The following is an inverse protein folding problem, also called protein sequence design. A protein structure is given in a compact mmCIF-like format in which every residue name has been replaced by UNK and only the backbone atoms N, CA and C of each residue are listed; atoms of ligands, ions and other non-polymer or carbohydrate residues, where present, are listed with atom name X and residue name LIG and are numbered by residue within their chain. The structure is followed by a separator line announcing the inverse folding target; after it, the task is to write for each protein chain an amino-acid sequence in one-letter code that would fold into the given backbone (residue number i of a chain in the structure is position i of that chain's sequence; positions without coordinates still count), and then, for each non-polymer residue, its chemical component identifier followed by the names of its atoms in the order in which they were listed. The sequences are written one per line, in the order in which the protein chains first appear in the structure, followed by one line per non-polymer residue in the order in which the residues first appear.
data_IF_247731881429
#
_entry.id   IF_247731881429
#
_cell.length_a   1.000
_cell.length_b   1.000
_cell.length_c   1.000
_cell.angle_alpha   90.00
_cell.angle_beta   90.00
_cell.angle_gamma   90.00
#
_symmetry.space_group_name_H-M   'P 1'
#
loop_
_entity.id
_entity.type
_entity.pdbx_description
1 polymer ?
#
# COMPACT_ATOMS: atom_id res chain seq x y z
N UNK A 1 -10.34 -10.28 9.62
CA UNK A 1 -9.46 -9.61 8.46
C UNK A 1 -9.76 -8.21 8.06
N UNK A 2 -8.46 -7.47 7.90
CA UNK A 2 -8.93 -6.00 7.91
C UNK A 2 -9.20 -5.82 6.95
N UNK A 3 -10.25 -4.56 6.70
CA UNK A 3 -10.86 -3.63 5.28
C UNK A 3 -9.79 -3.67 4.29
N UNK A 4 -10.26 -3.96 2.63
CA UNK A 4 -9.84 -3.46 1.85
C UNK A 4 -9.57 -1.93 1.69
N UNK A 5 -8.48 -1.90 0.10
CA UNK A 5 -8.61 -0.62 0.25
C UNK A 5 -9.53 -0.26 -1.32
N UNK A 6 -9.88 0.98 -1.00
CA UNK A 6 -10.80 1.69 -1.63
C UNK A 6 -10.87 2.99 -2.91
N UNK A 7 -9.40 3.36 -2.20
CA UNK A 7 -9.16 4.39 -2.80
C UNK A 7 -7.56 4.82 -2.57
N UNK A 8 -6.80 5.15 -3.30
CA UNK A 8 -5.39 5.96 -3.38
C UNK A 8 -4.95 7.05 -4.09
N UNK A 9 -4.86 8.04 -3.45
CA UNK A 9 -4.38 9.39 -4.06
C UNK A 9 -2.58 9.67 -3.23
N UNK A 10 -1.79 9.33 -4.67
CA UNK A 10 -0.22 10.22 -4.53
C UNK A 10 -0.38 11.58 -4.29
N UNK A 11 0.30 11.95 -3.10
CA UNK A 11 0.28 13.36 -2.41
C UNK A 11 1.39 14.36 -2.96
N UNK A 12 2.66 13.09 -2.45
CA UNK A 12 4.38 13.78 -3.12
C UNK A 12 5.16 12.65 -3.15
N UNK A 13 6.41 12.62 -3.95
CA UNK A 13 7.78 11.69 -3.18
C UNK A 13 6.39 10.25 -3.16
N UNK A 14 7.11 9.57 -2.11
CA UNK A 14 6.37 8.26 -1.62
C UNK A 14 5.15 8.46 -0.55
N UNK A 15 4.37 9.36 -0.32
CA UNK A 15 3.67 9.90 0.19
C UNK A 15 1.67 9.44 -0.18
N UNK A 16 1.76 8.26 0.27
CA UNK A 16 0.55 8.41 -0.30
C UNK A 16 -0.53 8.48 0.65
N UNK A 17 -2.01 9.21 0.36
CA UNK A 17 -3.21 8.84 1.42
C UNK A 17 -3.86 8.02 0.82
N UNK A 18 -4.32 6.48 1.67
CA UNK A 18 -4.96 5.82 1.21
C UNK A 18 -6.47 5.76 1.75
N UNK A 19 -7.56 5.21 1.12
CA UNK A 19 -8.75 5.30 2.14
C UNK A 19 -9.29 3.83 2.02
N UNK A 20 -9.72 3.36 3.24
CA UNK A 20 -10.03 2.27 3.39
C UNK A 20 -11.76 2.11 3.93
N UNK A 21 -12.48 0.64 3.25
CA UNK A 21 -13.66 0.21 2.59
C UNK A 21 -14.04 0.32 4.34
N UNK A 22 -13.66 0.65 5.28
CA UNK A 22 -14.23 0.94 6.73
C UNK A 22 -14.80 2.39 6.64
N UNK A 23 -14.26 3.11 6.05
CA UNK A 23 -13.83 4.34 5.70
C UNK A 23 -12.26 5.52 6.27
N UNK A 24 -11.91 4.71 6.87
CA UNK A 24 -10.74 5.05 7.22
C UNK A 24 -9.74 5.66 6.28
N UNK A 25 -8.99 6.54 6.90
CA UNK A 25 -8.01 7.37 5.97
C UNK A 25 -6.28 7.42 6.14
N UNK A 26 -5.94 7.28 5.99
CA UNK A 26 -4.25 7.19 6.03
C UNK A 26 -3.47 7.94 5.58
N UNK A 27 -2.08 8.65 5.56
CA UNK A 27 -1.18 8.52 4.99
C UNK A 27 0.12 8.07 5.37
N UNK A 28 0.51 7.51 4.62
CA UNK A 28 1.87 6.20 4.84
C UNK A 28 2.92 6.77 3.83
N UNK A 29 3.94 6.69 4.46
CA UNK A 29 5.34 7.14 3.50
C UNK A 29 5.88 5.69 2.92
N UNK A 30 6.40 5.74 2.00
CA UNK A 30 6.37 4.11 1.15
C UNK A 30 8.04 4.43 0.87
N UNK A 31 8.32 5.45 1.49
CA UNK A 31 10.32 5.73 1.49
C UNK A 31 10.91 4.51 2.07
N UNK A 32 10.74 3.49 2.87
CA UNK A 32 10.95 2.76 3.22
C UNK A 32 11.12 1.36 2.95
N UNK A 33 9.96 1.73 2.59
CA UNK A 33 8.97 0.14 1.46
C UNK A 33 9.75 0.01 0.36
N UNK A 34 10.33 0.84 -0.40
CA UNK A 34 11.02 1.10 -1.71
C UNK A 34 12.72 1.28 -1.95
N UNK A 35 12.74 2.35 -1.52
CA UNK A 35 14.09 3.21 -1.78
C UNK A 35 15.23 2.16 -1.01
N UNK A 36 16.18 1.69 -1.72
CA UNK A 36 17.18 0.76 -1.56
C UNK A 36 16.56 -0.65 -1.05
N UNK A 37 15.73 -1.30 -1.29
CA UNK A 37 15.22 -2.41 -1.26
C UNK A 37 15.36 -3.33 -2.22
N UNK A 38 15.96 -2.64 -3.85
CA UNK A 38 16.69 -3.68 -4.64
C UNK A 38 15.23 -4.27 -5.02
N UNK A 39 15.84 -5.44 -5.70
CA UNK A 39 14.83 -6.10 -6.85
C UNK A 39 13.77 -5.44 -7.76
N UNK A 40 12.51 -6.29 -6.98
CA UNK A 40 10.88 -5.97 -7.69
C UNK A 40 10.46 -4.62 -7.34
N UNK A 41 11.45 -4.12 -6.54
CA UNK A 41 10.94 -2.84 -6.34
C UNK A 41 11.87 -1.32 -6.57
N UNK A 42 12.95 -2.00 -7.37
CA UNK A 42 13.90 -0.76 -7.90
C UNK A 42 13.12 -0.08 -8.69
N UNK A 43 11.92 -0.67 -9.72
CA UNK A 43 11.93 0.21 -11.35
C UNK A 43 10.59 1.52 -9.84
N UNK A 44 10.74 1.07 -8.65
CA UNK A 44 9.54 1.96 -8.04
C UNK A 44 10.45 3.16 -7.47
N UNK A 45 11.72 3.61 -7.16
CA UNK A 45 12.31 4.23 -6.98
C UNK A 45 11.98 5.07 -8.09
N UNK A 46 11.85 5.19 -9.35
CA UNK A 46 11.18 6.66 -10.41
C UNK A 46 9.95 6.55 -10.07
N UNK A 47 9.91 8.14 -9.51
CA UNK A 47 8.49 8.72 -8.73
C UNK A 47 7.59 8.79 -9.72
N UNK A 48 8.17 8.83 -10.94
CA UNK A 48 6.97 8.84 -12.29
C UNK A 48 6.34 7.64 -12.32
N UNK A 49 7.02 6.10 -11.99
CA UNK A 49 6.46 5.08 -11.82
C UNK A 49 5.38 5.22 -10.79
N UNK A 50 6.39 5.57 -9.64
CA UNK A 50 5.63 5.28 -8.21
C UNK A 50 4.21 5.92 -7.80
N UNK A 51 4.22 7.33 -8.42
CA UNK A 51 2.82 8.04 -8.73
C UNK A 51 1.41 7.28 -9.74
N UNK A 52 2.21 6.14 -10.58
CA UNK A 52 1.40 5.62 -11.16
C UNK A 52 0.08 4.20 -10.42
N UNK A 53 0.58 4.01 -8.89
CA UNK A 53 -0.11 3.53 -8.43
C UNK A 53 -1.61 3.69 -8.73
N UNK A 54 -1.93 2.42 -8.54
CA UNK A 54 -4.01 2.45 -8.46
C UNK A 54 -4.16 0.96 -7.73
N UNK A 55 -5.61 1.01 -7.06
CA UNK A 55 -6.20 -0.02 -6.26
C UNK A 55 -6.64 -1.06 -7.74
N UNK A 56 -6.27 -2.36 -7.15
CA UNK A 56 -7.26 -3.21 -7.90
C UNK A 56 -8.27 -3.41 -7.24
N UNK A 57 -9.41 -3.50 -7.93
CA UNK A 57 -10.55 -4.01 -7.73
C UNK A 57 -11.44 -4.86 -6.99
N UNK A 58 -10.30 -6.14 -7.49
CA UNK A 58 -10.47 -7.36 -7.30
C UNK A 58 -10.04 -7.57 -5.74
N UNK A 59 -8.67 -7.71 -6.12
CA UNK A 59 -8.37 -7.73 -4.40
C UNK A 59 -7.99 -7.13 -3.62
N UNK A 60 -8.54 -5.38 -3.70
CA UNK A 60 -8.48 -4.29 -3.02
C UNK A 60 -6.94 -4.39 -2.23
N UNK A 61 -6.04 -4.27 -3.04
CA UNK A 61 -4.68 -3.57 -2.98
C UNK A 61 -4.34 -3.30 -3.54
N UNK A 62 -2.84 -1.86 -3.35
CA UNK A 62 -2.36 -1.30 -4.16
C UNK A 62 -1.40 -2.02 -5.17
N UNK A 63 -1.48 -1.50 -6.50
CA UNK A 63 -0.99 -1.86 -7.39
C UNK A 63 -0.06 -1.28 -8.41
N UNK A 64 0.81 -1.75 -8.92
CA UNK A 64 2.04 -0.58 -9.47
C UNK A 64 1.70 -1.39 -11.12
N UNK A 65 2.20 -0.54 -12.29
CA UNK A 65 2.16 -1.16 -13.80
C UNK A 65 2.91 -1.93 -13.73
N UNK A 66 4.20 -2.12 -12.88
CA UNK A 66 4.95 -3.61 -12.98
C UNK A 66 4.84 -4.68 -12.26
N UNK A 67 3.39 -4.79 -11.86
CA UNK A 67 3.00 -6.03 -10.77
C UNK A 67 3.33 -5.70 -9.89
N UNK A 68 4.29 -5.44 -9.13
CA UNK A 68 4.22 -5.07 -7.61
C UNK A 68 2.86 -4.24 -6.82
N UNK A 69 2.92 -5.00 -5.87
CA UNK A 69 1.49 -4.95 -4.79
C UNK A 69 1.70 -4.76 -3.59
N UNK A 70 1.20 -3.95 -2.29
CA UNK A 70 1.20 -3.93 -1.27
C UNK A 70 -0.18 -4.44 -0.99
N UNK A 71 -0.03 -5.79 -0.21
CA UNK A 71 -1.33 -6.19 1.05
C UNK A 71 -1.73 -5.06 1.62
N UNK A 72 -3.46 -5.40 1.59
CA UNK A 72 -3.96 -3.92 2.53
C UNK A 72 -3.85 -4.53 4.59
N UNK A 73 -4.34 -5.38 4.36
CA UNK A 73 -3.62 -5.53 5.81
C UNK A 73 -2.39 -5.42 6.53
N UNK A 74 -1.36 -5.39 5.66
CA UNK A 74 -0.11 -4.52 6.22
C UNK A 74 -0.43 -3.12 6.46
N UNK A 75 -0.67 -2.78 5.61
CA UNK A 75 -0.84 -1.19 5.39
C UNK A 75 -2.10 -0.39 6.53
N UNK A 76 -2.92 -1.09 6.82
CA UNK A 76 -3.67 -1.13 7.37
C UNK A 76 -3.40 -1.65 9.04
N UNK A 77 -2.68 -2.29 8.95
CA UNK A 77 -1.85 -2.34 10.65
C UNK A 77 -0.81 -1.12 10.84
N UNK A 78 -0.14 -1.12 9.99
CA UNK A 78 1.07 0.14 10.09
C UNK A 78 0.41 1.50 10.25
N UNK A 79 -0.86 2.00 9.01
CA UNK A 79 -1.92 2.84 9.57
C UNK A 79 -2.37 3.18 10.99
N UNK A 80 -2.64 2.15 11.46
CA UNK A 80 -3.49 2.34 12.60
C UNK A 80 -2.81 1.60 13.81
N UNK A 81 -1.64 1.48 13.94
CA UNK A 81 -0.41 0.85 14.60
C UNK A 81 -1.65 -0.85 15.15
N UNK A 82 -2.12 -1.09 14.68
CA UNK A 82 -3.14 -2.24 15.28
C UNK A 82 -1.90 -3.60 14.62
N UNK A 83 -1.87 -4.60 15.72
CA UNK A 83 -1.12 -5.79 15.61
C UNK A 83 -1.84 -6.23 14.50
N UNK A 84 -1.53 -7.04 13.37
CA UNK A 84 -1.87 -8.26 12.26
C UNK A 84 -2.70 -8.95 13.45
N UNK A 85 -3.47 -9.47 12.82
CA UNK A 85 -4.24 -10.69 13.12
C UNK A 85 -3.65 -11.97 13.49
N UNK A 86 -3.10 -12.61 14.57
CA UNK A 86 -2.55 -13.47 14.27
C UNK A 86 -3.24 -14.79 13.63
N UNK A 87 -2.28 -15.28 12.26
CA UNK A 87 -3.06 -16.47 11.32
C UNK A 87 -3.20 -17.41 12.55
N UNK A 88 -4.68 -17.71 12.58
CA UNK A 88 -4.99 -18.58 13.37
C UNK A 88 -5.36 -19.62 12.15
N UNK A 89 -4.10 -20.54 12.28
CA UNK A 89 -4.03 -21.38 11.49
C UNK A 89 -5.29 -22.53 12.39
N UNK A 90 -6.48 -22.37 11.53
CA UNK A 90 -8.11 -23.35 11.72
C UNK A 90 -7.24 -24.61 10.64
#
# INVERSE_FOLDING_TARGET
MFPRITDVRHIRDYLLEITFADHNIAKLDFTKHIVGRGGVFTPLENIALFRQVRVDEEAGTLVWPNGVDFCPDVLYSEALGIPLPALTVA
#
